data_IF_191833923070
#
_entry.id   IF_191833923070
#
_cell.length_a   1.000
_cell.length_b   1.000
_cell.length_c   1.000
_cell.angle_alpha   90.00
_cell.angle_beta   90.00
_cell.angle_gamma   90.00
#
_symmetry.space_group_name_H-M   'P 1'
#
loop_
_entity.id
_entity.type
_entity.pdbx_description
1 polymer ?
#
# COMPACT_ATOMS: atom_id res chain seq x y z
N UNK A 1 -14.72 -8.46 11.44
CA UNK A 1 -13.49 -9.06 11.74
C UNK A 1 -12.94 -8.88 10.35
N UNK A 2 -11.39 -8.46 9.94
CA UNK A 2 -10.42 -8.59 8.79
C UNK A 2 -9.29 -9.44 8.63
N UNK A 3 -9.35 -10.02 7.75
CA UNK A 3 -8.22 -10.20 7.09
C UNK A 3 -7.45 -9.28 6.81
N UNK A 4 -5.63 -9.88 7.36
CA UNK A 4 -5.11 -8.60 7.31
C UNK A 4 -3.19 -9.69 6.49
N UNK A 5 -3.45 -8.13 5.42
CA UNK A 5 -1.88 -8.91 4.61
C UNK A 5 -0.82 -7.83 5.04
N UNK A 6 0.83 -8.60 4.67
CA UNK A 6 1.66 -7.39 4.77
C UNK A 6 1.90 -6.82 3.12
N UNK A 7 2.10 -5.30 3.32
CA UNK A 7 2.35 -5.66 1.76
C UNK A 7 4.02 -5.93 1.86
N UNK A 8 4.54 -6.45 0.57
CA UNK A 8 5.96 -6.57 0.38
C UNK A 8 6.01 -6.41 -1.10
N UNK A 9 7.50 -5.86 -1.15
CA UNK A 9 7.97 -5.51 -2.50
C UNK A 9 8.61 -6.81 -3.34
N UNK A 10 8.65 -7.94 -2.72
CA UNK A 10 9.11 -9.23 -3.76
C UNK A 10 8.38 -10.31 -3.65
N UNK A 11 7.80 -11.32 -4.48
CA UNK A 11 7.57 -12.33 -4.02
C UNK A 11 8.18 -12.81 -2.74
N UNK A 12 7.47 -13.54 -1.95
CA UNK A 12 8.29 -14.08 -0.83
C UNK A 12 8.80 -15.36 -1.14
N UNK A 13 9.67 -15.62 -1.20
CA UNK A 13 10.24 -17.27 -1.16
C UNK A 13 9.07 -18.31 -0.12
N UNK A 14 8.67 -19.34 -1.03
CA UNK A 14 7.63 -20.34 -0.18
C UNK A 14 8.12 -21.02 1.05
N UNK A 15 9.44 -21.21 0.76
CA UNK A 15 9.91 -21.98 2.21
C UNK A 15 10.40 -20.90 3.53
N UNK A 16 10.27 -19.61 2.87
CA UNK A 16 10.63 -18.68 4.17
C UNK A 16 9.76 -17.56 4.30
N UNK A 17 8.54 -17.75 3.39
CA UNK A 17 7.71 -17.08 4.00
C UNK A 17 6.53 -17.19 5.68
N UNK A 18 6.70 -18.64 5.82
CA UNK A 18 6.45 -19.11 7.36
C UNK A 18 7.09 -18.19 8.44
N UNK A 19 8.22 -18.44 8.18
CA UNK A 19 9.01 -17.95 9.08
C UNK A 19 8.93 -16.25 9.29
N UNK A 20 9.16 -15.61 8.23
CA UNK A 20 9.24 -14.00 8.27
C UNK A 20 8.26 -13.81 8.81
N UNK A 21 7.38 -14.18 8.76
CA UNK A 21 6.01 -13.93 9.56
C UNK A 21 5.89 -13.22 10.61
N UNK A 22 7.14 -13.06 11.41
CA UNK A 22 7.59 -13.04 12.74
C UNK A 22 9.02 -11.63 12.73
N UNK A 23 9.74 -11.64 11.96
CA UNK A 23 10.35 -10.74 11.84
C UNK A 23 10.29 -9.63 11.55
N UNK A 24 11.01 -8.41 11.72
CA UNK A 24 10.98 -7.36 11.30
C UNK A 24 11.49 -6.84 10.29
N UNK A 25 10.71 -6.63 8.54
CA UNK A 25 11.47 -6.38 7.58
C UNK A 25 12.07 -5.41 7.39
N UNK A 26 13.38 -6.03 6.61
CA UNK A 26 14.57 -5.06 6.30
C UNK A 26 13.85 -3.39 5.79
N UNK A 27 14.49 -2.59 5.82
CA UNK A 27 14.33 -1.43 5.18
C UNK A 27 13.65 -1.49 3.27
N UNK A 28 14.34 -2.63 2.77
CA UNK A 28 14.20 -2.59 1.53
C UNK A 28 12.88 -3.04 0.96
N UNK A 29 12.31 -4.44 2.03
CA UNK A 29 11.13 -4.52 2.06
C UNK A 29 10.00 -3.60 2.27
N UNK A 30 10.27 -2.85 2.84
CA UNK A 30 8.93 -1.96 3.24
C UNK A 30 8.56 -1.17 1.85
N UNK A 31 7.42 -1.14 2.04
CA UNK A 31 6.56 -0.77 0.65
C UNK A 31 6.29 0.44 0.83
N UNK A 32 6.89 1.78 -0.07
CA UNK A 32 7.07 3.21 0.66
C UNK A 32 6.51 3.95 -0.80
N UNK A 33 5.91 5.25 -0.35
CA UNK A 33 5.64 6.09 -1.41
C UNK A 33 5.68 7.22 -1.42
N UNK A 34 5.71 8.70 -2.22
CA UNK A 34 5.88 10.06 -2.13
C UNK A 34 4.15 10.57 -2.10
N UNK A 35 3.46 11.01 -1.17
CA UNK A 35 2.13 11.95 -1.40
C UNK A 35 2.57 12.85 -1.28
N UNK A 36 2.11 13.68 -2.27
CA UNK A 36 2.01 15.40 -1.92
C UNK A 36 0.70 15.89 -2.46
N UNK A 37 0.54 16.49 -1.89
CA UNK A 37 -0.65 17.33 -2.18
C UNK A 37 -0.41 19.46 -2.36
N UNK A 38 -1.01 19.57 -3.59
CA UNK A 38 -0.57 20.72 -3.79
C UNK A 38 -0.88 21.88 -3.24
N UNK A 39 -0.74 23.04 -3.06
CA UNK A 39 -0.83 24.16 -2.36
C UNK A 39 -2.44 24.68 -2.49
N UNK A 40 -3.17 24.83 -3.04
CA UNK A 40 -4.63 24.76 -3.26
C UNK A 40 -5.63 23.69 -2.94
N UNK A 41 -5.15 22.36 -3.18
CA UNK A 41 -5.52 20.98 -2.99
C UNK A 41 -5.88 20.44 -1.57
N UNK A 42 -6.61 20.15 -0.94
CA UNK A 42 -7.13 19.73 0.30
C UNK A 42 -6.76 18.26 0.78
N UNK A 43 -6.71 17.96 -0.30
CA UNK A 43 -6.07 16.27 -0.22
C UNK A 43 -5.42 16.01 -1.57
N UNK A 44 -4.77 14.87 -1.85
CA UNK A 44 -4.64 13.64 -3.10
C UNK A 44 -5.22 12.72 -3.05
N UNK A 45 -5.23 12.22 -4.43
CA UNK A 45 -6.15 11.03 -4.86
C UNK A 45 -5.20 9.60 -4.73
N UNK A 46 -5.60 8.57 -4.03
CA UNK A 46 -4.41 7.20 -4.41
C UNK A 46 -5.76 6.24 -5.43
N UNK A 47 -5.53 5.99 -6.51
CA UNK A 47 -6.32 5.17 -6.99
C UNK A 47 -5.59 3.55 -6.48
N UNK A 48 -6.65 2.95 -6.30
CA UNK A 48 -6.35 1.24 -5.60
C UNK A 48 -7.33 0.18 -6.30
N UNK A 49 -6.19 -0.63 -7.21
CA UNK A 49 -6.88 -1.90 -7.21
C UNK A 49 -6.41 -2.99 -6.70
N UNK A 50 -7.16 -4.03 -6.21
CA UNK A 50 -6.95 -5.19 -5.58
C UNK A 50 -7.03 -6.42 -5.65
N UNK A 51 -6.60 -7.47 -6.42
CA UNK A 51 -6.42 -9.09 -7.06
C UNK A 51 -6.23 -9.64 -5.89
N UNK A 52 -6.94 -11.23 -5.91
CA UNK A 52 -6.33 -12.13 -5.45
C UNK A 52 -6.71 -13.31 -6.17
N UNK A 53 -4.68 -13.21 -6.19
CA UNK A 53 -4.34 -15.05 -7.26
C UNK A 53 -3.79 -16.14 -6.52
N UNK A 54 -5.02 -17.03 -7.62
CA UNK A 54 -4.84 -18.37 -6.74
C UNK A 54 -3.53 -19.32 -7.87
N UNK A 55 -2.41 -19.48 -6.92
CA UNK A 55 -1.50 -20.09 -7.61
C UNK A 55 -2.02 -21.83 -7.84
N UNK A 56 -1.00 -22.42 -8.62
CA UNK A 56 -1.13 -23.52 -9.22
C UNK A 56 -0.29 -24.52 -8.23
N UNK A 57 -0.49 -25.30 -7.24
CA UNK A 57 0.12 -26.30 -6.61
C UNK A 57 1.58 -26.39 -6.66
N UNK A 58 1.72 -27.28 -8.55
CA UNK A 58 2.84 -27.96 -8.75
C UNK A 58 3.60 -27.13 -9.03
N UNK A 59 3.13 -25.82 -10.24
CA UNK A 59 4.36 -25.09 -10.86
C UNK A 59 4.80 -23.79 -10.76
N UNK A 60 3.36 -23.32 -9.40
CA UNK A 60 3.56 -21.94 -8.83
C UNK A 60 3.24 -20.94 -10.00
N UNK A 61 2.39 -21.15 -10.98
CA UNK A 61 1.36 -20.16 -12.26
C UNK A 61 0.30 -19.88 -11.10
N UNK A 62 0.23 -18.36 -11.81
CA UNK A 62 -0.82 -17.82 -11.26
C UNK A 62 -1.69 -18.62 -12.27
N UNK A 63 -2.84 -19.28 -11.67
CA UNK A 63 -3.79 -19.58 -12.77
C UNK A 63 -5.28 -19.41 -12.59
N UNK A 64 -5.21 -18.14 -11.44
CA UNK A 64 -6.92 -17.54 -11.42
C UNK A 64 -6.83 -16.10 -10.78
N UNK A 65 -7.15 -15.14 -11.00
CA UNK A 65 -7.03 -13.74 -10.58
C UNK A 65 -8.45 -13.57 -10.03
N UNK A 66 -9.10 -12.54 -9.02
CA UNK A 66 -10.35 -12.30 -8.78
C UNK A 66 -10.02 -10.79 -8.29
N UNK A 67 -10.60 -9.71 -8.83
CA UNK A 67 -10.54 -8.22 -8.30
C UNK A 67 -11.93 -8.54 -6.98
N UNK A 68 -10.82 -8.01 -6.06
CA UNK A 68 -11.31 -7.77 -4.53
C UNK A 68 -11.88 -6.58 -4.68
N UNK A 69 -11.31 -5.05 -5.40
CA UNK A 69 -11.30 -3.75 -4.84
C UNK A 69 -11.00 -3.51 -5.98
N UNK A 70 -11.50 -1.94 -6.53
CA UNK A 70 -11.52 -1.40 -7.29
C UNK A 70 -12.35 0.04 -6.92
N UNK A 71 -11.14 1.29 -6.34
CA UNK A 71 -11.36 1.98 -6.19
C UNK A 71 -10.62 3.40 -5.88
N UNK A 72 -10.60 4.17 -4.96
CA UNK A 72 -10.16 5.56 -4.77
C UNK A 72 -10.26 5.44 -3.03
N UNK A 73 -8.55 6.44 -2.27
CA UNK A 73 -8.75 6.81 -1.33
C UNK A 73 -8.17 7.99 -0.98
N UNK A 74 -8.74 8.90 -0.28
CA UNK A 74 -8.25 10.74 -0.66
C UNK A 74 -7.50 10.86 0.61
N UNK A 75 -6.60 11.03 0.68
CA UNK A 75 -5.04 11.27 1.20
C UNK A 75 -4.96 13.25 1.92
N UNK A 76 -6.06 13.46 3.00
CA UNK A 76 -6.19 14.26 3.25
C UNK A 76 -4.75 15.03 3.74
N UNK A 77 -4.55 16.27 3.85
CA UNK A 77 -3.15 17.64 4.28
C UNK A 77 -3.21 17.36 5.42
N UNK A 78 -4.57 17.51 6.47
CA UNK A 78 -4.28 17.89 7.63
C UNK A 78 -4.37 16.39 8.49
N UNK A 79 -4.86 15.28 7.91
CA UNK A 79 -4.79 13.83 8.04
C UNK A 79 -3.34 13.63 8.32
N UNK A 80 -2.17 14.01 7.06
CA UNK A 80 -0.99 13.79 7.03
C UNK A 80 -0.07 14.56 7.80
N UNK A 81 -0.61 15.54 7.91
CA UNK A 81 0.09 16.38 9.23
C UNK A 81 0.23 16.16 10.84
N UNK A 82 -1.18 15.11 10.84
CA UNK A 82 -1.65 14.55 12.07
C UNK A 82 -0.76 13.41 12.49
N UNK A 83 -0.69 12.36 11.55
CA UNK A 83 0.11 11.44 11.54
C UNK A 83 1.24 11.36 11.22
N UNK A 84 2.09 12.29 11.12
CA UNK A 84 3.71 12.38 10.65
C UNK A 84 4.13 12.21 12.22
N UNK A 85 4.82 11.33 12.12
CA UNK A 85 5.76 11.04 13.50
C UNK A 85 7.17 11.45 13.76
N UNK A 86 7.47 12.26 12.66
CA UNK A 86 8.69 12.99 12.96
C UNK A 86 8.13 14.94 12.72
N UNK A 87 7.86 15.48 14.19
CA UNK A 87 8.04 16.76 14.41
C UNK A 87 9.42 16.89 14.64
N UNK A 88 10.04 17.51 13.86
CA UNK A 88 11.19 18.69 14.15
C UNK A 88 10.68 19.79 14.53
N UNK A 89 10.96 19.76 16.49
CA UNK A 89 11.05 21.44 16.86
C UNK A 89 12.92 22.07 15.87
N UNK A 90 12.13 23.48 16.12
CA UNK A 90 12.88 24.17 15.61
C UNK A 90 14.73 24.68 16.22
N UNK A 91 14.95 23.35 16.89
CA UNK A 91 16.45 23.84 17.22
C UNK A 91 16.82 21.89 17.30
N UNK A 92 16.69 21.64 16.24
CA UNK A 92 17.50 20.38 15.85
C UNK A 92 17.47 18.86 15.34
N UNK A 93 16.74 18.98 17.20
CA UNK A 93 16.24 17.76 18.01
C UNK A 93 15.07 17.14 17.65
N UNK A 94 14.79 15.92 17.07
CA UNK A 94 13.95 14.99 16.30
C UNK A 94 13.31 14.75 17.74
N UNK A 95 11.85 15.17 17.69
CA UNK A 95 10.85 14.78 18.59
C UNK A 95 10.14 13.52 17.79
N UNK A 96 10.52 12.28 18.48
CA UNK A 96 9.36 11.32 17.78
C UNK A 96 8.44 11.72 18.71
N UNK A 97 7.18 12.08 18.37
CA UNK A 97 6.23 12.45 18.78
C UNK A 97 5.37 11.05 19.28
N UNK A 98 5.68 10.37 20.23
CA UNK A 98 5.21 9.79 21.15
C UNK A 98 3.65 10.04 21.77
N UNK A 99 2.91 9.97 20.47
CA UNK A 99 1.06 9.95 20.92
C UNK A 99 1.09 9.17 22.51
N UNK A 100 0.64 9.60 23.19
CA UNK A 100 0.20 8.68 24.94
C UNK A 100 -0.56 7.73 24.14
N UNK A 101 -0.34 7.14 22.60
CA UNK A 101 -0.45 5.97 22.49
C UNK A 101 0.06 4.77 23.77
N UNK A 102 -0.69 4.16 25.03
CA UNK A 102 -0.29 3.57 25.86
C UNK A 102 1.05 2.44 25.01
N UNK A 103 2.73 2.53 25.15
CA UNK A 103 3.03 1.38 25.62
C UNK A 103 2.56 0.58 24.35
N UNK A 104 3.01 -0.17 23.27
CA UNK A 104 2.34 -0.83 21.94
C UNK A 104 2.49 -1.87 22.67
N UNK A 105 1.31 -2.83 23.54
CA UNK A 105 1.43 -4.27 24.14
C UNK A 105 1.20 -5.02 23.13
N UNK A 106 1.94 -6.15 22.98
CA UNK A 106 1.86 -7.11 21.83
C UNK A 106 0.47 -6.87 21.02
N UNK A 107 0.59 -6.56 19.45
CA UNK A 107 -0.96 -6.40 18.68
C UNK A 107 -1.98 -6.94 19.37
N UNK A 108 -2.49 -6.29 20.01
CA UNK A 108 -4.14 -6.39 20.04
C UNK A 108 -4.84 -6.67 18.90
N UNK A 109 -5.60 -8.05 18.66
CA UNK A 109 -6.31 -7.73 17.76
C UNK A 109 -7.55 -8.09 17.97
N UNK A 110 -7.65 -7.65 19.15
CA UNK A 110 -9.01 -7.24 19.39
C UNK A 110 -9.59 -5.89 19.00
N UNK A 111 -8.45 -4.87 18.55
CA UNK A 111 -9.42 -3.09 18.49
C UNK A 111 -10.07 -3.09 17.09
N UNK A 112 -10.81 -2.87 16.97
CA UNK A 112 -12.06 -2.68 15.94
C UNK A 112 -11.25 -1.97 14.78
N UNK A 113 -11.06 -2.10 13.56
CA UNK A 113 -9.95 -1.68 12.73
C UNK A 113 -10.79 -0.48 12.24
N UNK A 114 -12.05 -0.03 12.37
CA UNK A 114 -12.21 1.20 11.77
C UNK A 114 -12.45 2.33 12.76
N UNK A 115 -11.64 1.79 13.88
CA UNK A 115 -11.58 2.90 14.55
C UNK A 115 -10.17 3.50 14.52
N UNK A 116 -9.06 3.09 13.95
CA UNK A 116 -7.05 3.25 13.85
C UNK A 116 -7.39 4.17 12.85
N UNK A 117 -7.19 5.45 13.25
CA UNK A 117 -7.20 6.51 12.13
C UNK A 117 -6.23 6.69 10.94
N UNK A 118 -4.97 5.14 11.43
CA UNK A 118 -4.13 5.38 10.48
C UNK A 118 -4.38 4.90 9.15
N UNK A 119 -5.38 4.16 9.20
CA UNK A 119 -6.33 3.42 8.27
C UNK A 119 -7.02 4.33 7.58
N UNK A 120 -6.83 4.37 6.06
CA UNK A 120 -7.56 5.05 5.11
C UNK A 120 -8.19 3.62 4.08
N UNK A 121 -9.36 4.14 4.14
CA UNK A 121 -10.63 3.11 3.84
C UNK A 121 -11.00 3.11 1.97
N UNK A 122 -10.59 2.34 1.27
CA UNK A 122 -10.71 2.13 0.06
C UNK A 122 -12.42 2.45 -0.30
N UNK A 123 -13.44 3.48 -1.42
CA UNK A 123 -14.77 3.59 -1.07
C UNK A 123 -14.62 4.16 0.08
N UNK A 124 -15.22 5.07 0.89
CA UNK A 124 -15.26 5.10 2.30
C UNK A 124 -16.75 4.96 3.01
N UNK A 125 -17.42 3.81 1.77
CA UNK A 125 -18.70 3.74 2.21
C UNK A 125 -18.97 2.22 3.33
N UNK A 126 -18.20 1.31 2.58
CA UNK A 126 -18.37 -0.31 3.38
C UNK A 126 -17.11 -0.51 4.19
N UNK A 127 -16.28 -0.06 4.22
CA UNK A 127 -15.21 -0.09 4.82
C UNK A 127 -14.66 -1.71 4.62
N UNK A 128 -14.33 -2.02 3.46
CA UNK A 128 -14.10 -3.58 3.20
C UNK A 128 -13.31 -3.84 2.74
N UNK A 129 -12.28 -2.89 2.50
CA UNK A 129 -11.16 -2.55 2.04
C UNK A 129 -9.90 -1.38 2.45
N UNK A 130 -9.31 -1.31 3.55
CA UNK A 130 -8.56 -0.25 3.82
C UNK A 130 -6.79 -0.74 3.93
N UNK A 131 -6.17 0.28 3.88
CA UNK A 131 -4.99 0.70 3.85
C UNK A 131 -4.35 1.10 5.33
N UNK A 132 -3.58 0.59 6.25
CA UNK A 132 -2.68 0.98 7.22
C UNK A 132 -1.29 1.92 6.84
N UNK A 133 -1.28 3.30 6.73
CA UNK A 133 -0.35 4.20 6.53
C UNK A 133 0.88 3.88 8.04
N UNK A 134 1.96 4.33 7.51
CA UNK A 134 2.99 5.37 8.41
C UNK A 134 3.35 6.02 7.91
N UNK A 135 3.35 7.45 8.31
CA UNK A 135 3.34 8.95 7.82
C UNK A 135 4.65 9.63 8.21
N UNK A 136 5.74 9.43 7.15
CA UNK A 136 7.16 9.67 7.52
C UNK A 136 7.36 11.49 6.44
N UNK A 137 8.06 12.24 7.75
CA UNK A 137 8.43 13.89 7.28
C UNK A 137 9.45 13.45 6.25
N UNK A 138 9.02 13.76 4.99
CA UNK A 138 10.15 14.03 3.55
C UNK A 138 10.91 14.99 4.01
N UNK A 139 12.10 14.53 4.59
CA UNK A 139 13.38 15.72 4.23
C UNK A 139 13.43 16.38 3.24
N UNK A 140 13.03 17.57 2.53
CA UNK A 140 13.64 18.07 1.66
C UNK A 140 14.95 18.46 1.94
N UNK A 141 16.27 17.61 1.75
CA UNK A 141 16.96 18.05 1.30
C UNK A 141 17.16 19.39 -0.23
N UNK A 142 16.67 20.92 0.04
CA UNK A 142 16.87 21.90 -0.73
C UNK A 142 17.55 22.28 0.05
N UNK A 143 19.12 22.08 -0.99
CA UNK A 143 20.01 23.44 -0.87
C UNK A 143 19.57 24.69 -0.84
N UNK A 144 18.71 24.87 -0.97
CA UNK A 144 18.73 26.66 -0.40
C UNK A 144 16.89 26.59 0.73
N UNK A 145 17.30 27.21 1.65
CA UNK A 145 15.88 27.48 2.14
C UNK A 145 14.81 28.21 1.48
N UNK A 146 13.78 28.16 0.99
CA UNK A 146 12.84 28.92 0.28
C UNK A 146 12.03 29.45 1.78
N UNK A 147 11.75 30.84 2.59
CA UNK A 147 11.13 31.53 2.87
C UNK A 147 9.87 31.82 2.12
N UNK A 148 8.57 31.23 3.05
CA UNK A 148 7.25 31.60 2.22
C UNK A 148 7.05 32.67 3.47
N UNK A 149 6.12 33.73 2.42
CA UNK A 149 5.55 34.72 3.33
C UNK A 149 4.34 33.87 4.41
N UNK A 150 3.26 33.61 5.01
CA UNK A 150 2.88 32.91 6.06
C UNK A 150 1.41 32.76 5.74
N UNK A 151 1.18 34.00 4.27
CA UNK A 151 -0.12 33.98 3.74
C UNK A 151 -0.16 33.10 2.42
N UNK A 152 1.04 32.55 2.05
CA UNK A 152 1.25 31.55 0.90
C UNK A 152 1.36 30.24 0.94
N UNK A 153 0.19 29.70 0.33
CA UNK A 153 -0.13 28.26 0.79
C UNK A 153 0.88 27.74 -0.17
N UNK A 154 1.70 26.29 0.46
CA UNK A 154 2.64 25.67 0.16
C UNK A 154 2.03 24.30 -0.44
N UNK A 155 2.74 23.74 -1.14
CA UNK A 155 2.75 21.88 -1.27
C UNK A 155 3.07 21.50 -0.66
N UNK A 156 2.43 19.89 0.39
CA UNK A 156 2.96 19.73 1.15
C UNK A 156 3.42 18.22 0.66
N UNK A 157 4.92 17.52 1.04
CA UNK A 157 4.85 16.40 0.75
C UNK A 157 5.54 15.37 1.64
N UNK A 158 4.92 14.39 1.84
CA UNK A 158 5.64 12.82 3.11
C UNK A 158 5.48 11.88 2.10
N UNK A 159 6.29 11.38 2.99
CA UNK A 159 7.12 9.80 2.98
C UNK A 159 5.67 8.59 3.28
N UNK A 160 4.90 8.14 2.18
CA UNK A 160 4.19 6.82 3.19
C UNK A 160 4.18 5.72 2.97
N UNK A 161 4.30 5.14 4.23
CA UNK A 161 4.70 3.48 4.48
C UNK A 161 3.62 2.53 4.71
N UNK A 162 3.46 1.75 3.08
CA UNK A 162 2.13 0.49 3.50
C UNK A 162 2.40 -0.40 4.65
N UNK A 163 1.96 -0.40 5.85
CA UNK A 163 2.12 -1.26 7.02
C UNK A 163 0.87 -2.33 6.86
N UNK A 164 -0.23 -2.30 6.35
CA UNK A 164 -1.03 -2.96 6.46
C UNK A 164 -2.17 -2.91 5.25
N UNK A 165 -2.82 -4.31 4.73
CA UNK A 165 -3.51 -4.21 3.56
C UNK A 165 -4.85 -4.84 4.49
N UNK A 166 -5.87 -4.61 4.86
CA UNK A 166 -6.92 -4.80 5.70
C UNK A 166 -8.18 -5.20 4.83
N UNK A 167 -8.60 -6.50 4.73
CA UNK A 167 -10.21 -6.91 3.83
C UNK A 167 -10.75 -7.66 4.87
N UNK A 168 -11.70 -6.68 4.85
CA UNK A 168 -13.29 -7.75 5.55
C UNK A 168 -12.98 -9.00 5.19
N UNK A 169 -13.38 -9.83 5.94
CA UNK A 169 -13.46 -11.23 5.74
C UNK A 169 -14.61 -11.69 5.06
N UNK A 170 -16.22 -11.26 5.71
CA UNK A 170 -17.02 -11.48 5.12
C UNK A 170 -17.36 -11.06 3.20
N UNK A 171 -16.46 -9.87 3.15
CA UNK A 171 -16.10 -9.57 1.50
C UNK A 171 -15.16 -10.31 0.88
N UNK A 172 -13.98 -10.88 1.07
CA UNK A 172 -13.40 -12.04 0.86
C UNK A 172 -13.92 -12.67 0.54
N UNK A 173 -14.50 -13.77 1.71
CA UNK A 173 -14.94 -15.00 1.34
C UNK A 173 -15.93 -14.64 0.12
N UNK A 174 -17.22 -13.86 -0.11
CA UNK A 174 -17.99 -13.28 -1.34
C UNK A 174 -17.27 -13.39 -2.22
N UNK A 175 -16.11 -12.34 -2.58
CA UNK A 175 -15.30 -12.61 -4.02
C UNK A 175 -14.54 -14.34 -3.73
N UNK A 176 -14.15 -15.08 -2.96
CA UNK A 176 -13.68 -16.00 -3.48
C UNK A 176 -14.63 -17.02 -3.97
N UNK A 177 -16.18 -17.25 -3.37
CA UNK A 177 -17.54 -17.63 -4.02
C UNK A 177 -17.11 -17.61 -5.27
N UNK A 178 -17.47 -16.34 -5.53
CA UNK A 178 -17.68 -15.72 -7.48
C UNK A 178 -16.29 -16.10 -7.84
N UNK A 179 -15.22 -16.52 -7.36
CA UNK A 179 -14.18 -16.73 -8.22
C UNK A 179 -14.49 -18.01 -8.66
N UNK A 180 -14.90 -18.98 -7.84
CA UNK A 180 -15.02 -20.54 -7.84
C UNK A 180 -16.14 -20.74 -8.80
N UNK A 181 -17.26 -19.84 -8.63
CA UNK A 181 -18.21 -20.08 -9.87
C UNK A 181 -17.82 -19.70 -11.22
N UNK A 182 -17.38 -18.56 -11.46
CA UNK A 182 -16.54 -18.39 -12.27
C UNK A 182 -15.74 -19.06 -13.10
N UNK A 183 -14.72 -19.83 -12.23
CA UNK A 183 -14.41 -20.96 -12.91
C UNK A 183 -14.98 -22.08 -13.33
N UNK A 184 -15.82 -22.27 -12.36
CA UNK A 184 -16.87 -23.73 -12.87
C UNK A 184 -17.52 -23.56 -14.30
N UNK A 185 -17.76 -22.13 -14.45
CA UNK A 185 -18.48 -21.35 -15.56
C UNK A 185 -17.28 -21.19 -16.91
N UNK A 186 -16.01 -20.91 -16.32
CA UNK A 186 -15.06 -20.90 -17.54
C UNK A 186 -14.25 -21.48 -17.72
N UNK A 187 -14.73 -22.73 -17.51
CA UNK A 187 -13.56 -24.45 -17.87
C UNK A 187 -12.66 -24.78 -19.30
N UNK A 188 -12.97 -23.74 -20.02
CA UNK A 188 -11.96 -23.71 -20.96
C UNK A 188 -11.11 -22.53 -21.77
N UNK A 189 -11.23 -21.36 -20.82
CA UNK A 189 -10.37 -20.05 -21.56
C UNK A 189 -9.08 -19.94 -19.99
N UNK A 190 -8.46 -20.11 -20.80
CA UNK A 190 -6.37 -19.30 -19.80
C UNK A 190 -6.53 -18.14 -20.28
N UNK A 191 -6.02 -17.72 -18.93
CA UNK A 191 -5.50 -16.36 -18.44
C UNK A 191 -3.94 -16.59 -18.47
N UNK A 192 -3.39 -16.00 -19.58
CA UNK A 192 -2.15 -16.31 -19.81
C UNK A 192 -1.16 -14.75 -19.11
N UNK A 193 -0.89 -15.39 -18.19
CA UNK A 193 0.46 -14.04 -17.27
C UNK A 193 1.73 -14.05 -17.80
N UNK A 194 2.01 -13.21 -18.92
CA UNK A 194 3.41 -13.03 -19.51
C UNK A 194 4.12 -11.97 -18.81
N UNK A 195 4.88 -11.81 -18.56
CA UNK A 195 6.06 -11.19 -17.99
C UNK A 195 6.66 -10.41 -19.85
N UNK A 196 6.61 -9.64 -20.14
CA UNK A 196 6.78 -8.54 -21.12
C UNK A 196 8.27 -7.86 -20.57
N UNK A 197 9.22 -8.94 -20.78
CA UNK A 197 10.42 -8.43 -20.94
C UNK A 197 10.51 -7.59 -21.96
N UNK A 198 10.88 -6.16 -22.27
CA UNK A 198 10.58 -5.38 -22.96
C UNK A 198 10.78 -5.82 -24.31
N UNK A 199 10.40 -5.51 -25.65
CA UNK A 199 10.73 -5.95 -27.20
C UNK A 199 11.93 -5.25 -27.18
N UNK A 200 13.03 -6.30 -27.46
CA UNK A 200 14.22 -6.19 -27.99
C UNK A 200 13.83 -5.98 -29.64
N UNK A 201 13.79 -4.85 -29.82
CA UNK A 201 13.63 -4.54 -31.38
C UNK A 201 14.66 -5.21 -32.55
N UNK A 202 14.29 -5.89 -32.88
CA UNK A 202 14.72 -6.80 -34.08
C UNK A 202 14.63 -5.85 -35.16
N UNK A 203 15.48 -5.88 -36.19
CA UNK A 203 15.48 -5.20 -37.28
C UNK A 203 14.51 -6.20 -38.07
N UNK A 204 14.21 -6.10 -39.36
CA UNK A 204 13.40 -6.68 -40.42
C UNK A 204 14.41 -7.65 -40.76
N UNK A 205 15.59 -8.22 -40.63
CA UNK A 205 17.04 -9.03 -40.46
C UNK A 205 17.08 -9.83 -39.31
N UNK A 206 16.40 -9.61 -38.50
CA UNK A 206 16.73 -10.37 -37.21
C UNK A 206 17.47 -10.18 -36.10
N UNK A 207 18.50 -8.92 -36.31
CA UNK A 207 19.85 -9.01 -35.54
C UNK A 207 19.46 -8.00 -34.50
N UNK A 208 19.52 -7.90 -32.93
CA UNK A 208 19.44 -7.24 -32.16
C UNK A 208 20.12 -5.41 -32.33
N UNK A 209 18.98 -4.40 -32.18
CA UNK A 209 19.55 -3.43 -32.29
C UNK A 209 20.49 -2.80 -30.72
N UNK A 210 21.25 -2.17 -31.10
CA UNK A 210 22.22 -1.96 -30.19
C UNK A 210 22.16 -0.21 -29.52
#
# INVERSE_FOLDING_TARGET
>A
MYTRFRPQRTEPDTAVAAVNSIARLSAEEIVTESVTVDAHDLFSQLTTQAYLGKRESTRGFLFSIQEVSEGTIRVWRDWLARQCESKKWTDGDTVIVHHDTPVVPARDWNEDPTKDPRILWVNTRDDNVGIRFRVLERTWERDRPLLYSSDVEVAVSYQVEFEEVLVRTTHLLLKLEEAEQQMANHSGKAIVFGSYAGLQEFDTSGHPRR
#
